data_IF_769241953590
#
_entry.id   IF_769241953590
#
_cell.length_a   1.000
_cell.length_b   1.000
_cell.length_c   1.000
_cell.angle_alpha   90.00
_cell.angle_beta   90.00
_cell.angle_gamma   90.00
#
_symmetry.space_group_name_H-M   'P 1'
#
loop_
_entity.id
_entity.type
_entity.pdbx_description
1 polymer ?
#
# COMPACT_ATOMS: atom_id res chain seq x y z
N UNK A 1 31.20 -0.90 -24.17
CA UNK A 1 30.91 -2.19 -23.10
C UNK A 1 30.50 -2.15 -22.04
N UNK A 2 29.44 -2.80 -21.89
CA UNK A 2 28.21 -2.70 -21.15
C UNK A 2 28.44 -3.61 -19.89
N UNK A 3 28.74 -2.93 -18.72
CA UNK A 3 29.17 -4.04 -17.32
C UNK A 3 27.70 -4.59 -17.12
N UNK A 4 27.37 -5.62 -16.77
CA UNK A 4 26.07 -6.57 -16.55
C UNK A 4 25.67 -6.07 -15.23
N UNK A 5 25.11 -5.09 -14.52
CA UNK A 5 24.23 -5.21 -13.75
C UNK A 5 23.90 -6.66 -12.59
N UNK A 6 25.15 -6.92 -11.87
CA UNK A 6 24.78 -8.32 -11.42
C UNK A 6 23.60 -8.10 -10.64
N UNK A 7 22.56 -9.39 -10.63
CA UNK A 7 21.71 -9.45 -9.70
C UNK A 7 22.48 -9.67 -8.30
N UNK A 8 21.90 -8.91 -7.27
CA UNK A 8 22.03 -9.53 -6.28
C UNK A 8 21.23 -10.88 -5.57
N UNK A 9 21.92 -11.68 -5.41
CA UNK A 9 21.60 -13.34 -4.81
C UNK A 9 20.34 -12.83 -3.74
N UNK A 10 19.67 -13.46 -4.30
CA UNK A 10 18.23 -13.56 -2.89
C UNK A 10 18.96 -14.02 -1.71
N UNK A 11 19.31 -13.00 -0.88
CA UNK A 11 19.34 -12.62 0.69
C UNK A 11 18.69 -13.97 1.07
N UNK A 12 18.59 -15.35 1.38
CA UNK A 12 17.62 -15.79 2.26
C UNK A 12 17.87 -15.22 3.46
N UNK A 13 16.62 -14.66 4.10
CA UNK A 13 16.37 -13.51 5.13
C UNK A 13 15.92 -14.72 6.09
N UNK A 14 17.11 -14.84 7.20
CA UNK A 14 16.62 -14.91 8.46
C UNK A 14 15.71 -14.27 8.88
N UNK A 15 14.47 -14.10 8.46
CA UNK A 15 13.65 -12.68 9.10
C UNK A 15 12.15 -13.04 9.37
N UNK A 16 11.94 -14.31 10.35
CA UNK A 16 11.05 -14.25 10.33
C UNK A 16 9.84 -13.09 11.11
N UNK A 17 10.45 -12.75 11.93
CA UNK A 17 9.81 -11.40 12.39
C UNK A 17 9.40 -10.30 11.85
N UNK A 18 10.49 -9.95 11.30
CA UNK A 18 10.28 -8.38 10.94
C UNK A 18 9.08 -8.86 9.43
N UNK A 19 9.19 -10.07 9.06
CA UNK A 19 8.47 -10.14 7.54
C UNK A 19 6.96 -10.06 8.23
N UNK A 20 6.77 -10.97 9.39
CA UNK A 20 5.32 -10.88 9.96
C UNK A 20 4.85 -9.22 10.05
N UNK A 21 5.40 -8.19 10.68
CA UNK A 21 5.40 -6.80 11.27
C UNK A 21 4.77 -6.49 10.04
N UNK A 22 5.27 -6.32 8.73
CA UNK A 22 5.18 -5.59 7.13
C UNK A 22 3.96 -6.17 6.80
N UNK A 23 3.53 -7.63 6.72
CA UNK A 23 2.37 -8.49 5.95
C UNK A 23 1.56 -8.99 7.12
N UNK A 24 1.24 -8.74 8.41
CA UNK A 24 -0.11 -9.00 9.12
C UNK A 24 -0.58 -7.62 9.69
N UNK A 25 -0.55 -6.29 8.33
CA UNK A 25 -1.54 -5.77 8.26
C UNK A 25 -2.06 -5.09 7.18
N UNK A 26 -3.19 -4.37 6.95
CA UNK A 26 -3.44 -4.11 5.53
C UNK A 26 -3.11 -2.86 4.98
N UNK A 27 -2.87 -2.49 3.64
CA UNK A 27 -2.05 -1.84 3.14
C UNK A 27 -2.95 -1.12 2.10
N UNK A 28 -3.02 0.15 2.06
CA UNK A 28 -3.83 1.11 0.30
C UNK A 28 -2.93 0.73 -0.62
N UNK A 29 -3.87 0.38 -1.37
CA UNK A 29 -3.12 -0.21 -2.37
C UNK A 29 -3.66 0.83 -3.72
N UNK A 30 -4.46 1.41 -3.58
CA UNK A 30 -5.21 2.46 -4.53
C UNK A 30 -7.02 2.72 -4.49
N UNK A 31 -6.69 4.17 -4.84
CA UNK A 31 -8.56 4.36 -5.16
C UNK A 31 -9.41 3.85 -6.03
N UNK A 32 -10.35 3.62 -5.66
CA UNK A 32 -11.60 2.39 -6.79
C UNK A 32 -11.59 3.27 -7.85
N UNK A 33 -11.61 5.38 -8.13
CA UNK A 33 -12.17 5.59 -8.71
C UNK A 33 -10.71 5.75 -10.10
N UNK A 34 -9.06 5.98 -9.30
CA UNK A 34 -8.05 5.25 -10.07
C UNK A 34 -8.01 3.97 -10.59
N UNK A 35 -8.53 3.08 -9.91
CA UNK A 35 -8.16 1.68 -10.06
C UNK A 35 -9.06 1.22 -11.74
N UNK A 36 -10.04 2.20 -12.00
CA UNK A 36 -11.17 2.38 -12.96
C UNK A 36 -10.30 2.84 -14.70
N UNK A 37 -9.73 3.92 -14.12
CA UNK A 37 -9.01 3.97 -14.87
C UNK A 37 -8.60 3.36 -16.38
N UNK A 38 -8.91 3.72 -17.61
CA UNK A 38 -8.05 2.72 -18.75
C UNK A 38 -6.47 3.06 -18.50
N UNK A 39 -5.97 3.97 -18.24
CA UNK A 39 -4.49 4.08 -17.83
C UNK A 39 -3.81 3.92 -16.33
N UNK A 40 -5.08 3.31 -15.52
CA UNK A 40 -4.06 2.85 -13.96
C UNK A 40 -2.71 2.67 -13.73
N UNK A 41 -1.91 2.94 -13.26
CA UNK A 41 -0.68 2.44 -13.61
C UNK A 41 -0.38 0.95 -12.63
N UNK A 42 0.22 -0.01 -13.77
CA UNK A 42 0.74 -1.12 -12.60
C UNK A 42 0.71 -1.31 -11.05
N UNK A 43 -0.09 -1.99 -10.24
CA UNK A 43 -0.18 -2.11 -9.13
C UNK A 43 0.96 -3.07 -8.46
N UNK A 44 1.52 -2.71 -7.44
CA UNK A 44 2.38 -3.46 -7.11
C UNK A 44 2.63 -3.24 -5.46
N UNK A 45 3.37 -4.65 -5.03
CA UNK A 45 3.31 -4.33 -3.13
C UNK A 45 4.12 -5.54 -2.98
N UNK A 46 5.56 -5.20 -2.52
CA UNK A 46 6.52 -5.70 -1.67
C UNK A 46 7.41 -6.09 -2.91
N UNK A 47 7.48 -5.63 -4.57
CA UNK A 47 7.97 -5.60 -5.60
C UNK A 47 6.84 -6.85 -6.17
N UNK A 48 6.05 -7.42 -5.57
CA UNK A 48 4.77 -8.32 -6.36
C UNK A 48 3.74 -7.46 -7.03
N UNK A 49 3.82 -7.73 -8.57
CA UNK A 49 2.76 -6.81 -9.45
C UNK A 49 1.47 -7.81 -9.03
N UNK A 50 0.53 -7.31 -9.07
CA UNK A 50 -0.81 -7.20 -8.45
C UNK A 50 -1.68 -7.13 -9.56
N UNK A 51 -2.77 -7.93 -10.01
CA UNK A 51 -4.08 -7.41 -10.90
C UNK A 51 -5.06 -7.46 -9.89
N UNK A 52 -5.53 -6.28 -10.47
CA UNK A 52 -7.21 -5.79 -9.70
C UNK A 52 -8.08 -6.23 -10.74
N UNK A 53 -9.13 -6.71 -10.41
CA UNK A 53 -10.33 -6.74 -11.17
C UNK A 53 -11.59 -6.67 -10.23
N UNK A 54 -12.50 -5.83 -11.08
CA UNK A 54 -13.78 -5.67 -10.20
C UNK A 54 -14.72 -6.56 -10.68
N UNK A 55 -15.73 -7.36 -9.90
CA UNK A 55 -17.12 -8.03 -10.50
C UNK A 55 -17.81 -6.99 -10.96
N UNK A 56 -18.90 -7.87 -11.57
CA UNK A 56 -20.02 -7.17 -12.40
C UNK A 56 -20.71 -6.65 -10.98
N UNK A 57 -20.55 -7.13 -10.02
CA UNK A 57 -21.73 -7.46 -8.36
C UNK A 57 -21.14 -5.64 -7.91
N UNK A 58 -19.62 -5.07 -8.70
CA UNK A 58 -18.84 -4.03 -7.63
C UNK A 58 -18.28 -4.46 -6.88
N UNK A 59 -17.80 -5.81 -6.42
CA UNK A 59 -16.63 -6.23 -5.86
C UNK A 59 -15.62 -7.07 -6.37
N UNK A 60 -14.61 -5.80 -5.18
CA UNK A 60 -13.57 -6.15 -5.94
C UNK A 60 -12.24 -7.71 -5.59
N UNK A 61 -11.33 -7.88 -6.15
CA UNK A 61 -10.75 -8.63 -6.34
C UNK A 61 -8.90 -8.98 -6.56
N UNK A 62 -7.85 -8.82 -5.38
CA UNK A 62 -6.51 -8.42 -5.71
C UNK A 62 -5.84 -9.64 -5.93
N UNK A 63 -5.07 -10.26 -7.04
CA UNK A 63 -4.19 -10.99 -7.29
C UNK A 63 -2.91 -11.08 -7.54
N UNK A 64 -1.94 -11.72 -6.98
CA UNK A 64 -0.76 -12.06 -7.63
C UNK A 64 -0.69 -12.43 -9.23
N UNK A 65 -0.33 -11.49 -10.06
CA UNK A 65 -0.12 -12.08 -10.85
C UNK A 65 0.42 -13.28 -11.96
N UNK A 66 1.48 -13.62 -11.23
CA UNK A 66 2.59 -14.72 -11.19
C UNK A 66 1.62 -15.67 -10.67
N UNK A 67 1.56 -15.82 -9.61
CA UNK A 67 0.99 -17.34 -9.06
C UNK A 67 -1.04 -17.65 -9.07
N UNK A 68 -1.49 -16.49 -9.65
CA UNK A 68 -2.64 -16.91 -9.92
C UNK A 68 -2.82 -16.62 -8.32
N UNK A 69 -3.06 -15.99 -7.02
CA UNK A 69 -3.10 -16.42 -5.74
C UNK A 69 -3.83 -14.95 -5.62
N UNK A 70 -4.89 -15.67 -5.25
CA UNK A 70 -6.09 -14.19 -4.76
C UNK A 70 -5.47 -13.74 -3.01
N UNK A 71 -5.34 -12.48 -2.92
CA UNK A 71 -5.39 -11.79 -1.35
C UNK A 71 -6.51 -10.91 -0.77
N UNK A 72 -6.56 -11.51 0.13
CA UNK A 72 -7.76 -10.80 1.03
C UNK A 72 -7.50 -9.37 1.07
N UNK A 73 -8.53 -9.02 0.55
CA UNK A 73 -9.01 -7.11 -0.01
C UNK A 73 -10.43 -7.26 0.45
N UNK A 74 -10.02 -5.77 0.74
CA UNK A 74 -11.53 -5.07 0.95
C UNK A 74 -11.55 -3.58 0.80
N UNK A 75 -13.17 -3.10 0.08
CA UNK A 75 -12.75 -1.68 0.29
C UNK A 75 -13.40 -0.63 1.23
N UNK A 76 -12.49 0.25 1.97
CA UNK A 76 -13.07 1.13 3.12
C UNK A 76 -12.66 2.42 2.41
N UNK A 77 -13.97 3.87 2.13
CA UNK A 77 -13.39 5.30 2.40
C UNK A 77 -12.68 5.27 0.38
N UNK A 78 -13.43 4.47 -0.34
CA UNK A 78 -13.04 4.47 -1.81
C UNK A 78 -11.77 4.13 -1.85
N UNK A 79 -11.06 3.40 -1.13
CA UNK A 79 -9.72 2.81 -1.10
C UNK A 79 -9.76 1.40 -0.99
N UNK A 80 -8.83 0.64 -2.00
CA UNK A 80 -9.00 -1.19 -2.18
C UNK A 80 -7.72 -1.38 -1.30
N UNK A 81 -7.90 -1.92 0.05
CA UNK A 81 -7.06 -2.10 1.23
C UNK A 81 -7.13 -3.83 0.97
N UNK A 82 -5.15 -4.02 1.31
CA UNK A 82 -4.90 -5.46 0.89
C UNK A 82 -4.35 -5.98 1.97
N UNK A 83 -4.65 -7.45 2.54
CA UNK A 83 -3.54 -8.36 3.44
C UNK A 83 -2.71 -8.82 2.65
N UNK A 84 -1.50 -8.92 2.48
CA UNK A 84 -0.09 -9.53 1.69
C UNK A 84 0.12 -10.68 2.15
N UNK A 85 0.04 -11.05 3.57
CA UNK A 85 0.55 -12.09 3.82
C UNK A 85 0.92 -13.38 3.03
N UNK A 86 0.20 -13.77 2.65
CA UNK A 86 -0.52 -14.71 1.75
C UNK A 86 0.83 -14.61 0.38
N UNK A 87 1.44 -13.97 0.24
CA UNK A 87 2.78 -13.31 -0.70
C UNK A 87 4.14 -14.15 -0.33
N UNK A 88 3.74 -14.35 1.10
CA UNK A 88 5.11 -14.89 1.85
C UNK A 88 5.22 -15.98 1.84
N UNK A 89 4.28 -16.85 1.69
CA UNK A 89 3.54 -18.22 2.51
C UNK A 89 2.70 -18.45 3.48
N UNK A 90 2.45 -17.14 4.14
CA UNK A 90 1.90 -16.98 5.40
C UNK A 90 0.71 -16.79 5.34
N UNK A 91 -0.20 -17.49 5.95
CA UNK A 91 -1.54 -17.74 6.22
C UNK A 91 -2.00 -17.54 7.32
N UNK A 92 -1.14 -16.90 8.24
CA UNK A 92 -1.66 -16.96 9.97
C UNK A 92 -0.82 -15.46 10.02
N UNK A 93 -1.51 -14.31 10.66
CA UNK A 93 -2.76 -14.43 11.16
C UNK A 93 -3.98 -14.11 10.17
N UNK A 94 -5.26 -14.39 10.35
CA UNK A 94 -6.76 -14.13 9.26
C UNK A 94 -6.18 -12.74 9.33
N UNK A 95 -7.00 -12.17 7.86
CA UNK A 95 -6.80 -10.42 8.49
C UNK A 95 -7.75 -9.83 9.78
N UNK A 96 -7.04 -8.65 9.93
CA UNK A 96 -8.20 -8.74 11.03
C UNK A 96 -8.76 -6.78 10.74
N UNK A 97 -9.88 -6.92 10.57
CA UNK A 97 -10.76 -5.80 10.33
C UNK A 97 -10.87 -5.04 11.15
N UNK A 98 -10.44 -5.08 12.47
CA UNK A 98 -10.57 -4.21 13.42
C UNK A 98 -9.14 -3.24 13.52
N UNK A 99 -8.07 -3.69 12.83
CA UNK A 99 -7.22 -3.05 12.86
C UNK A 99 -7.10 -2.07 11.80
N UNK A 100 -8.13 -2.04 10.36
CA UNK A 100 -8.25 -1.53 9.14
C UNK A 100 -9.41 -0.15 9.80
N UNK A 101 -10.73 -0.84 10.90
CA UNK A 101 -10.83 0.33 11.17
C UNK A 101 -10.47 1.69 12.35
N UNK A 102 -9.13 1.24 12.77
CA UNK A 102 -8.69 2.03 13.53
C UNK A 102 -7.34 3.10 12.35
N UNK A 103 -7.55 2.69 11.08
CA UNK A 103 -6.55 3.31 10.23
C UNK A 103 -7.99 4.25 9.51
N UNK A 104 -9.15 4.30 9.53
CA UNK A 104 -10.02 4.62 9.34
C UNK A 104 -10.23 6.47 9.55
N UNK A 105 -10.87 7.24 8.92
CA UNK A 105 -11.19 8.49 9.45
C UNK A 105 -12.53 8.93 8.76
N UNK A 106 -13.31 8.71 10.21
CA UNK A 106 -15.04 8.70 10.01
C UNK A 106 -15.19 10.35 9.45
N UNK A 107 -14.28 11.34 10.02
CA UNK A 107 -14.85 12.73 9.53
C UNK A 107 -14.82 12.86 7.89
N UNK A 108 -14.85 11.86 7.32
CA UNK A 108 -14.66 11.91 5.73
C UNK A 108 -15.87 11.34 5.15
N UNK A 109 -16.49 10.74 6.40
CA UNK A 109 -17.72 10.54 5.92
C UNK A 109 -19.01 11.38 6.61
N UNK A 110 -18.55 12.35 6.89
CA UNK A 110 -19.73 13.37 7.54
C UNK A 110 -20.19 14.55 6.31
N UNK A 111 -21.22 14.88 6.13
CA UNK A 111 -21.77 15.08 5.26
C UNK A 111 -21.18 16.96 5.10
N UNK A 112 -20.79 17.22 3.64
CA UNK A 112 -20.44 18.61 3.63
C UNK A 112 -18.64 18.45 3.57
N UNK A 113 -18.16 17.19 4.04
CA UNK A 113 -16.57 16.79 3.99
C UNK A 113 -16.39 17.11 2.26
N UNK A 114 -14.92 17.67 2.21
CA UNK A 114 -15.06 17.23 0.44
C UNK A 114 -13.39 16.97 0.97
N UNK A 115 -12.74 15.84 0.13
CA UNK A 115 -11.74 15.49 0.08
C UNK A 115 -10.89 15.18 -1.30
N UNK A 116 -10.03 15.47 -1.39
CA UNK A 116 -9.12 14.75 -2.91
C UNK A 116 -8.44 13.91 -2.42
N UNK A 117 -8.83 12.72 -3.29
CA UNK A 117 -7.88 11.62 -3.45
C UNK A 117 -6.39 11.73 -4.24
N UNK A 118 -5.47 11.71 -3.09
CA UNK A 118 -3.86 11.66 -4.06
C UNK A 118 -3.20 10.74 -3.87
N UNK A 119 -3.05 9.76 -4.86
CA UNK A 119 -1.28 9.12 -4.91
C UNK A 119 -0.19 9.23 -5.90
N UNK A 120 0.61 9.11 -5.45
CA UNK A 120 2.20 9.07 -6.14
C UNK A 120 2.79 7.91 -6.04
N UNK A 121 4.01 7.19 -6.82
CA UNK A 121 4.96 7.15 -6.44
C UNK A 121 6.30 7.95 -5.95
N UNK A 122 7.01 7.55 -4.87
CA UNK A 122 7.98 8.41 -4.47
C UNK A 122 9.48 7.05 -4.68
N UNK A 123 10.83 7.67 -5.58
CA UNK A 123 11.62 7.03 -5.72
C UNK A 123 12.74 6.84 -3.95
N UNK A 124 11.76 6.01 -3.09
CA UNK A 124 12.33 6.59 -1.66
C UNK A 124 11.94 4.98 -1.35
N UNK A 125 12.44 4.79 0.08
CA UNK A 125 11.45 3.89 0.78
C UNK A 125 10.62 4.25 2.10
N UNK A 126 9.71 3.14 2.01
CA UNK A 126 7.87 3.62 2.82
C UNK A 126 8.71 4.23 4.41
N UNK A 127 10.24 3.37 5.02
CA UNK A 127 10.91 3.73 6.13
C UNK A 127 11.12 5.23 6.17
N UNK A 128 11.82 5.46 5.15
CA UNK A 128 12.38 6.60 4.88
C UNK A 128 11.24 7.86 4.97
N UNK A 129 10.86 7.52 4.16
CA UNK A 129 8.99 8.44 4.31
C UNK A 129 8.43 8.48 5.77
N UNK A 130 8.00 7.30 6.34
CA UNK A 130 7.72 7.46 7.77
C UNK A 130 8.52 8.14 8.64
N UNK A 131 9.57 8.06 8.68
CA UNK A 131 11.03 9.04 9.46
C UNK A 131 10.78 10.15 9.14
N UNK A 132 10.67 10.80 7.74
CA UNK A 132 10.49 11.95 7.15
C UNK A 132 9.56 12.64 7.99
N UNK A 133 8.17 12.27 7.86
CA UNK A 133 7.07 12.57 8.16
C UNK A 133 7.22 12.92 9.32
N UNK A 134 7.83 11.99 10.51
CA UNK A 134 7.11 12.05 12.15
C UNK A 134 8.35 12.77 12.35
N UNK A 135 9.39 12.82 11.96
CA UNK A 135 10.57 13.96 12.35
C UNK A 135 10.34 15.29 12.23
N UNK A 136 9.31 16.19 13.53
CA UNK A 136 9.34 17.17 13.33
C UNK A 136 10.40 18.57 13.23
N UNK A 137 11.47 18.19 13.07
CA UNK A 137 12.92 19.14 12.55
C UNK A 137 13.09 19.66 11.21
N UNK A 138 12.12 18.74 10.24
CA UNK A 138 11.90 19.03 8.71
C UNK A 138 11.15 20.00 8.25
N UNK A 139 10.14 20.83 9.58
CA UNK A 139 9.12 21.62 9.62
C UNK A 139 10.05 22.99 8.74
N UNK A 140 10.83 23.44 9.62
CA UNK A 140 11.66 24.39 9.48
C UNK A 140 12.26 25.17 8.08
N UNK A 141 12.52 23.83 7.44
CA UNK A 141 13.82 23.84 6.75
C UNK A 141 12.75 23.34 5.14
N UNK A 142 12.26 22.46 5.30
CA UNK A 142 11.57 22.31 4.05
C UNK A 142 10.29 22.87 3.78
N UNK A 143 9.31 23.08 4.50
CA UNK A 143 8.02 23.78 4.74
C UNK A 143 8.24 25.10 5.00
N UNK A 144 9.11 25.84 4.92
CA UNK A 144 9.72 27.34 5.10
C UNK A 144 8.51 27.76 4.10
N UNK A 145 7.62 29.26 5.28
CA UNK A 145 6.70 30.15 4.19
C UNK A 145 5.06 29.01 3.76
N UNK A 146 5.43 27.70 3.82
CA UNK A 146 4.48 27.21 3.49
C UNK A 146 3.42 26.34 4.54
N UNK A 147 3.93 26.22 5.43
CA UNK A 147 3.04 25.02 6.47
C UNK A 147 3.98 25.77 8.09
N UNK A 148 5.07 26.36 8.01
CA UNK A 148 5.37 26.28 9.67
C UNK A 148 5.76 27.98 9.27
N UNK A 149 5.36 29.10 10.13
CA UNK A 149 5.68 30.18 10.48
C UNK A 149 6.52 30.44 12.07
#
# INVERSE_FOLDING_TARGET
ATLPLARSPRSSLGGGATCALWTHQWWPLVFEAAALDRGAPPQDLFGVPLDLRKSGGGEWTVCDKSRNLELPSVVRQGIVWVWPSALFGDSSPSPDLSQLERLLVPQLDEPGVLFVDYFRDLPMDSTVLCENVLDPSHLPFTHHLTISR
#
